data_IF_711592176769
#
_entry.id   IF_711592176769
#
_cell.length_a   1.000
_cell.length_b   1.000
_cell.length_c   1.000
_cell.angle_alpha   90.00
_cell.angle_beta   90.00
_cell.angle_gamma   90.00
#
_symmetry.space_group_name_H-M   'P 1'
#
loop_
_entity.id
_entity.type
_entity.pdbx_description
1 polymer ?
#
# COMPACT_ATOMS: atom_id res chain seq x y z
N UNK A 1 43.21 -47.62 -32.55
CA UNK A 1 42.28 -46.43 -32.62
C UNK A 1 42.41 -45.70 -31.10
N UNK A 2 42.85 -44.57 -30.95
CA UNK A 2 42.97 -43.69 -29.76
C UNK A 2 41.92 -42.58 -30.06
N UNK A 3 41.12 -42.75 -29.39
CA UNK A 3 39.96 -41.40 -29.26
C UNK A 3 39.93 -40.68 -28.60
N UNK A 4 40.50 -39.28 -28.69
CA UNK A 4 40.97 -38.41 -27.78
C UNK A 4 39.46 -37.87 -27.99
N UNK A 5 38.77 -37.98 -26.92
CA UNK A 5 37.68 -36.97 -26.48
C UNK A 5 38.42 -35.78 -25.18
N UNK A 6 38.27 -34.80 -26.51
CA UNK A 6 38.40 -33.38 -25.83
C UNK A 6 36.63 -32.92 -25.49
N UNK A 7 36.45 -33.13 -24.37
CA UNK A 7 34.89 -32.58 -23.70
C UNK A 7 35.25 -30.91 -23.59
N UNK A 8 34.66 -30.14 -24.41
CA UNK A 8 34.36 -28.84 -24.45
C UNK A 8 33.62 -28.68 -22.85
N UNK A 9 34.39 -28.96 -21.97
CA UNK A 9 34.06 -28.40 -20.51
C UNK A 9 33.51 -26.63 -20.42
N UNK A 10 34.01 -26.04 -21.05
CA UNK A 10 34.03 -25.12 -21.17
C UNK A 10 32.92 -24.37 -21.40
N UNK A 11 32.58 -24.65 -22.74
CA UNK A 11 31.10 -24.58 -23.38
C UNK A 11 29.84 -24.75 -21.96
N UNK A 12 30.01 -25.95 -21.26
CA UNK A 12 28.96 -26.05 -20.50
C UNK A 12 28.98 -25.27 -19.20
N UNK A 13 29.96 -24.49 -18.73
CA UNK A 13 29.77 -23.52 -17.83
C UNK A 13 29.20 -22.30 -17.96
N UNK A 14 29.23 -22.15 -19.36
CA UNK A 14 28.92 -20.59 -19.68
C UNK A 14 27.46 -20.75 -19.90
N UNK A 15 26.67 -21.87 -19.91
CA UNK A 15 24.95 -21.98 -20.11
C UNK A 15 24.99 -22.02 -18.51
N UNK A 16 25.65 -22.58 -17.78
CA UNK A 16 25.39 -22.27 -16.05
C UNK A 16 24.81 -21.12 -15.58
N UNK A 17 25.41 -20.66 -16.12
CA UNK A 17 25.96 -18.94 -15.39
C UNK A 17 24.61 -17.94 -16.27
N UNK A 18 23.79 -18.44 -17.37
CA UNK A 18 23.02 -17.51 -17.93
C UNK A 18 21.44 -17.41 -17.27
N UNK A 19 21.28 -19.33 -16.30
CA UNK A 19 20.07 -19.50 -15.72
C UNK A 19 19.96 -18.74 -14.54
N UNK A 20 20.71 -17.84 -13.94
CA UNK A 20 20.68 -16.88 -12.73
C UNK A 20 20.16 -16.09 -12.71
N UNK A 21 20.71 -15.44 -13.66
CA UNK A 21 20.01 -13.75 -13.71
C UNK A 21 19.16 -13.77 -14.62
N UNK A 22 17.62 -14.32 -14.91
CA UNK A 22 16.06 -14.46 -14.62
C UNK A 22 15.53 -15.04 -13.42
N UNK A 23 16.06 -15.14 -11.98
CA UNK A 23 15.54 -15.48 -11.34
C UNK A 23 15.10 -14.07 -10.10
N UNK A 24 15.24 -13.52 -9.92
CA UNK A 24 15.69 -11.96 -9.20
C UNK A 24 14.57 -11.07 -9.30
N UNK A 25 13.77 -11.49 -10.17
CA UNK A 25 12.52 -10.02 -10.55
C UNK A 25 11.32 -10.63 -9.86
N UNK A 26 11.17 -11.16 -9.37
CA UNK A 26 9.21 -12.11 -9.31
C UNK A 26 9.43 -12.33 -7.52
N UNK A 27 9.70 -12.15 -6.58
CA UNK A 27 9.69 -12.14 -5.16
C UNK A 27 9.38 -10.57 -4.69
N UNK A 28 9.91 -9.93 -4.64
CA UNK A 28 9.80 -8.63 -4.62
C UNK A 28 7.93 -8.01 -4.35
N UNK A 29 6.97 -8.29 -5.01
CA UNK A 29 5.19 -8.03 -4.88
C UNK A 29 4.97 -8.55 -4.03
N UNK A 30 4.66 -9.44 -3.41
CA UNK A 30 3.96 -9.80 -2.08
C UNK A 30 4.48 -9.30 -0.75
N UNK A 31 5.54 -8.77 -0.85
CA UNK A 31 5.93 -8.49 0.78
C UNK A 31 5.39 -7.35 1.80
N UNK A 32 5.09 -6.43 0.09
CA UNK A 32 4.16 -5.22 0.79
C UNK A 32 2.69 -5.31 1.15
N UNK A 33 2.07 -6.20 0.76
CA UNK A 33 1.09 -6.69 1.06
C UNK A 33 0.56 -7.46 1.96
N UNK A 34 1.74 -8.33 2.97
CA UNK A 34 1.65 -9.02 3.59
C UNK A 34 1.61 -8.43 4.95
N UNK A 35 2.70 -7.32 5.03
CA UNK A 35 3.01 -5.89 5.95
C UNK A 35 1.39 -5.80 6.34
N UNK A 36 0.57 -5.18 5.57
CA UNK A 36 -0.64 -4.72 5.75
C UNK A 36 -1.74 -5.44 6.26
N UNK A 37 -1.56 -6.59 6.15
CA UNK A 37 -2.75 -8.04 7.08
C UNK A 37 -2.10 -8.45 8.57
N UNK A 38 -0.96 -8.27 8.51
CA UNK A 38 -0.60 -8.75 9.68
C UNK A 38 -0.74 -8.28 10.91
N UNK A 39 -0.61 -6.70 11.18
CA UNK A 39 -1.10 -6.02 12.34
C UNK A 39 -2.85 -5.79 12.59
N UNK A 40 -2.57 -6.20 13.78
CA UNK A 40 -3.92 -5.72 14.25
C UNK A 40 -4.97 -4.81 14.37
N UNK A 41 -6.00 -4.54 13.95
CA UNK A 41 -6.74 -3.04 13.69
C UNK A 41 -7.64 -3.12 12.38
N UNK A 42 -8.58 -2.06 12.38
CA UNK A 42 -9.55 -2.33 11.05
C UNK A 42 -8.69 -1.79 9.94
N UNK A 43 -9.43 -2.68 9.10
CA UNK A 43 -8.97 -1.90 7.41
C UNK A 43 -9.85 -1.48 6.68
N UNK A 44 -10.28 -0.58 6.25
CA UNK A 44 -10.83 -0.14 5.04
C UNK A 44 -10.40 -0.14 3.91
N UNK A 45 -11.31 -0.91 2.79
CA UNK A 45 -10.28 -0.69 0.97
C UNK A 45 -11.90 -0.69 0.32
N UNK A 46 -11.94 0.63 -0.20
CA UNK A 46 -12.61 0.98 -1.49
C UNK A 46 -11.97 1.15 -2.27
N UNK A 47 -12.65 0.54 -3.43
CA UNK A 47 -12.08 0.38 -5.15
C UNK A 47 -12.72 2.00 -6.06
N UNK A 48 -12.12 2.74 -6.87
CA UNK A 48 -12.31 4.00 -6.92
C UNK A 48 -12.15 3.92 -8.53
N UNK A 49 -12.91 4.50 -9.33
CA UNK A 49 -12.92 4.42 -10.76
C UNK A 49 -11.89 5.84 -10.97
N UNK A 50 -10.92 6.51 -10.11
CA UNK A 50 -10.02 7.40 -11.17
C UNK A 50 -8.54 6.87 -10.76
N UNK A 51 -7.90 7.73 -11.37
CA UNK A 51 -6.64 7.36 -11.33
C UNK A 51 -6.00 7.25 -10.06
N UNK A 52 -5.40 6.77 -9.74
CA UNK A 52 -4.16 6.77 -8.40
C UNK A 52 -3.27 7.72 -7.90
N UNK A 53 -3.03 8.53 -9.27
CA UNK A 53 -2.08 9.79 -9.03
C UNK A 53 -2.51 10.97 -8.40
N UNK A 54 -4.14 11.09 -8.64
CA UNK A 54 -5.29 11.78 -9.02
C UNK A 54 -5.47 11.48 -7.45
N UNK A 55 -5.84 10.43 -7.48
CA UNK A 55 -6.39 10.40 -5.48
C UNK A 55 -5.12 10.48 -4.72
N UNK A 56 -3.59 10.33 -5.09
CA UNK A 56 -2.84 9.98 -4.21
C UNK A 56 -2.60 11.79 -3.68
N UNK A 57 -2.74 12.87 -4.88
CA UNK A 57 -2.48 14.23 -5.05
C UNK A 57 -3.46 14.78 -4.36
N UNK A 58 -4.66 14.29 -4.05
CA UNK A 58 -5.57 15.11 -3.73
C UNK A 58 -5.69 14.44 -1.89
N UNK A 59 -5.46 12.92 -1.74
CA UNK A 59 -4.93 12.50 -0.13
C UNK A 59 -3.67 13.50 0.66
N UNK A 60 -2.47 13.61 -0.18
CA UNK A 60 -1.64 14.31 0.12
C UNK A 60 -2.09 15.91 0.64
N UNK A 61 -2.23 16.47 0.17
CA UNK A 61 -3.41 17.69 -0.54
C UNK A 61 -4.22 17.84 0.83
N UNK A 62 -4.86 17.14 1.04
CA UNK A 62 -5.95 17.02 2.10
C UNK A 62 -5.44 16.91 3.30
N UNK A 63 -4.04 15.97 3.62
CA UNK A 63 -2.79 15.99 5.01
C UNK A 63 -2.21 17.35 4.91
N UNK A 64 -1.53 17.93 4.25
CA UNK A 64 -0.90 19.17 4.49
C UNK A 64 -1.71 20.56 4.04
N UNK A 65 -2.91 20.41 4.31
CA UNK A 65 -3.73 21.35 4.78
C UNK A 65 -4.19 21.16 6.41
N UNK A 66 -4.89 20.22 6.71
CA UNK A 66 -4.72 19.68 7.91
C UNK A 66 -3.79 19.79 8.90
N UNK A 67 -2.39 19.40 8.32
CA UNK A 67 -1.11 19.83 9.25
C UNK A 67 -0.62 21.07 9.61
N UNK A 68 -0.64 21.73 8.53
CA UNK A 68 -0.65 23.53 8.35
C UNK A 68 -1.81 24.02 9.41
N UNK A 69 -2.97 23.35 9.09
CA UNK A 69 -3.77 23.51 10.38
C UNK A 69 -3.67 23.10 12.05
N UNK A 70 -2.58 22.57 12.22
CA UNK A 70 -2.09 21.92 13.71
C UNK A 70 -3.02 20.91 14.08
N UNK A 71 -4.21 20.08 12.87
CA UNK A 71 -4.91 18.89 13.96
C UNK A 71 -4.35 17.74 13.42
N UNK A 72 -2.78 17.42 12.49
CA UNK A 72 -2.24 16.47 12.21
C UNK A 72 -1.37 16.53 11.94
N UNK A 73 0.00 15.71 12.63
CA UNK A 73 0.99 15.24 12.12
C UNK A 73 1.23 13.99 10.99
N UNK A 74 2.44 14.80 10.19
CA UNK A 74 2.51 13.83 8.95
C UNK A 74 3.69 13.09 9.52
N UNK A 75 3.48 11.73 9.63
CA UNK A 75 4.81 10.81 10.53
C UNK A 75 5.88 10.79 9.14
N UNK A 76 4.74 9.85 8.34
CA UNK A 76 5.40 9.23 6.94
C UNK A 76 4.76 9.34 5.62
N UNK A 77 5.43 10.23 4.71
CA UNK A 77 5.09 10.46 3.03
C UNK A 77 5.73 9.92 2.36
N UNK A 78 5.24 8.80 1.50
CA UNK A 78 6.10 8.36 0.21
C UNK A 78 5.92 8.35 -1.11
N UNK A 79 6.03 9.22 -1.70
CA UNK A 79 5.10 8.96 -3.27
C UNK A 79 5.29 8.10 -4.26
N UNK A 80 6.99 7.33 -4.34
CA UNK A 80 6.97 6.39 -5.03
C UNK A 80 5.58 5.05 -5.11
N UNK A 81 5.84 4.46 -3.37
CA UNK A 81 5.00 3.50 -2.96
C UNK A 81 3.28 4.33 -2.57
N UNK A 82 3.18 5.27 -2.71
CA UNK A 82 1.91 6.51 -2.33
C UNK A 82 1.11 5.44 -0.60
N UNK A 83 1.78 5.66 -0.12
CA UNK A 83 1.92 5.30 1.22
C UNK A 83 1.97 6.46 2.40
N UNK A 84 0.79 7.37 3.17
CA UNK A 84 0.71 7.59 3.55
C UNK A 84 0.62 7.90 5.44
N UNK A 85 1.66 7.86 6.54
CA UNK A 85 0.75 7.86 7.84
C UNK A 85 0.89 8.85 8.44
N UNK A 86 -0.24 9.00 9.32
CA UNK A 86 -0.77 10.12 9.84
C UNK A 86 -1.02 10.17 11.39
N UNK A 87 -0.81 10.85 12.42
CA UNK A 87 -1.60 11.09 13.70
C UNK A 87 -1.86 12.49 13.96
N UNK A 88 -3.18 12.59 14.86
CA UNK A 88 -3.04 13.79 15.61
C UNK A 88 -2.76 13.53 17.26
N UNK A 89 -1.80 12.96 16.97
CA UNK A 89 -1.08 12.30 19.11
C UNK A 89 -1.83 11.44 19.40
N UNK A 90 -3.26 11.14 19.30
CA UNK A 90 -4.01 10.12 19.78
C UNK A 90 -4.28 8.90 19.00
N UNK A 91 -4.73 9.09 18.06
CA UNK A 91 -5.16 8.28 16.85
C UNK A 91 -3.47 7.93 15.40
N UNK A 92 -3.95 7.28 15.19
CA UNK A 92 -3.04 7.12 13.61
C UNK A 92 -3.86 6.35 12.39
N UNK A 93 -3.25 6.97 11.32
CA UNK A 93 -3.87 6.34 9.90
C UNK A 93 -3.00 6.46 9.37
N UNK A 94 -2.80 4.97 8.65
CA UNK A 94 -1.97 4.45 7.81
C UNK A 94 -2.98 4.33 6.40
N UNK A 95 -2.10 5.23 5.39
CA UNK A 95 -3.31 5.33 3.93
C UNK A 95 -2.16 4.79 2.85
N UNK A 96 -2.60 4.18 1.96
CA UNK A 96 -2.06 3.48 0.67
C UNK A 96 -2.94 3.44 -0.43
N UNK A 97 -2.65 4.26 -1.51
CA UNK A 97 -2.96 4.11 -3.08
C UNK A 97 -2.31 3.16 -3.82
N UNK A 98 -3.09 1.99 -4.60
CA UNK A 98 -2.40 0.95 -5.45
C UNK A 98 -3.30 1.24 -6.71
N UNK A 99 -2.44 1.77 -7.82
CA UNK A 99 -2.98 1.58 -9.13
C UNK A 99 -3.54 -0.28 -9.71
N UNK A 100 -4.68 0.25 -10.30
CA UNK A 100 -5.37 -0.99 -11.22
C UNK A 100 -5.04 -0.70 -12.37
N UNK A 101 -5.33 -1.73 -13.46
CA UNK A 101 -4.43 -1.85 -14.89
C UNK A 101 -5.51 -1.32 -15.85
N UNK A 102 -7.09 -1.23 -15.33
CA UNK A 102 -7.79 -0.62 -16.09
C UNK A 102 -8.58 0.80 -15.82
N UNK A 103 -7.68 1.81 -15.42
CA UNK A 103 -7.78 3.24 -14.76
C UNK A 103 -8.69 3.45 -14.00
N UNK A 104 -8.24 2.69 -12.76
CA UNK A 104 -8.71 2.76 -11.34
C UNK A 104 -7.82 2.81 -10.12
N UNK A 105 -8.08 2.98 -8.84
CA UNK A 105 -7.49 2.83 -7.76
C UNK A 105 -8.18 2.05 -6.74
N UNK A 106 -7.37 1.24 -5.65
CA UNK A 106 -7.87 0.69 -4.58
C UNK A 106 -7.30 1.91 -3.68
N UNK A 107 -8.15 1.98 -2.77
CA UNK A 107 -7.73 2.90 -1.18
C UNK A 107 -7.38 2.06 -0.46
N UNK A 108 -6.48 1.92 0.82
CA UNK A 108 -6.29 1.20 1.66
C UNK A 108 -6.43 1.97 2.96
N UNK A 109 -6.92 2.27 3.60
CA UNK A 109 -7.07 2.67 5.06
C UNK A 109 -7.15 1.79 6.38
N UNK A 110 -6.15 1.85 7.14
CA UNK A 110 -5.72 1.10 8.24
C UNK A 110 -5.73 2.09 9.61
N UNK A 111 -6.27 2.32 10.47
CA UNK A 111 -6.39 3.13 11.69
C UNK A 111 -5.93 2.21 13.22
N UNK A 112 -5.78 2.78 13.97
CA UNK A 112 -5.45 2.17 14.99
C UNK A 112 -5.73 3.77 16.18
N UNK A 113 -6.64 3.14 17.10
CA UNK A 113 -7.41 3.86 17.74
C UNK A 113 -7.38 3.75 19.40
N UNK A 114 -6.62 4.11 20.57
CA UNK A 114 -6.57 3.32 21.69
C UNK A 114 -7.92 3.51 22.53
N UNK A 115 -8.22 2.66 22.95
CA UNK A 115 -9.38 2.63 23.60
C UNK A 115 -9.46 1.50 25.09
N UNK A 116 -10.27 1.37 25.74
CA UNK A 116 -10.25 0.41 27.24
C UNK A 116 -10.75 -0.75 26.64
N UNK A 117 -11.39 -1.18 26.10
CA UNK A 117 -11.50 -2.82 25.62
C UNK A 117 -11.38 -2.57 24.06
N UNK A 118 -11.27 -4.09 23.32
CA UNK A 118 -10.43 -4.18 22.09
C UNK A 118 -12.37 -4.24 20.94
N UNK A 119 -13.25 -4.38 21.60
CA UNK A 119 -14.13 -3.86 21.20
C UNK A 119 -14.70 -2.94 20.96
N UNK A 120 -14.59 -1.68 21.46
CA UNK A 120 -14.68 -0.44 21.57
C UNK A 120 -13.47 0.24 20.74
N UNK A 121 -12.18 -0.64 20.68
CA UNK A 121 -11.21 0.00 19.45
C UNK A 121 -11.81 -0.56 18.16
N UNK A 122 -11.83 -1.46 18.17
CA UNK A 122 -12.37 -1.87 16.30
C UNK A 122 -13.52 -0.81 15.78
N UNK A 123 -14.81 -0.89 16.81
CA UNK A 123 -15.58 0.18 16.78
C UNK A 123 -14.89 1.66 16.35
N UNK A 124 -14.10 2.16 17.37
CA UNK A 124 -13.91 3.66 16.85
C UNK A 124 -12.81 3.76 15.65
N UNK A 125 -11.90 2.57 15.30
CA UNK A 125 -10.91 2.48 14.12
C UNK A 125 -12.06 2.18 12.93
N UNK A 126 -13.50 1.69 13.17
CA UNK A 126 -13.74 1.50 11.43
C UNK A 126 -14.86 3.13 11.16
N UNK A 127 -15.44 3.77 12.20
CA UNK A 127 -15.39 4.60 12.49
C UNK A 127 -15.00 6.05 11.62
N UNK A 128 -13.68 5.99 12.60
CA UNK A 128 -12.51 6.54 11.60
C UNK A 128 -11.81 6.16 10.39
N UNK A 129 -12.10 5.06 10.05
CA UNK A 129 -11.80 4.92 8.77
C UNK A 129 -12.20 4.81 7.50
N UNK A 130 -13.68 4.97 7.87
CA UNK A 130 -14.75 5.10 6.99
C UNK A 130 -14.80 6.59 6.91
N UNK A 131 -14.48 7.41 7.93
CA UNK A 131 -14.87 8.87 8.11
C UNK A 131 -13.82 9.61 6.74
N UNK A 132 -12.30 9.14 6.91
CA UNK A 132 -11.24 9.60 6.42
C UNK A 132 -11.41 8.72 4.94
N UNK A 133 -12.30 7.95 4.56
CA UNK A 133 -12.51 7.30 3.54
C UNK A 133 -13.17 8.46 2.52
N UNK A 134 -14.68 8.31 3.36
CA UNK A 134 -15.49 9.46 2.75
C UNK A 134 -15.52 10.86 1.74
N UNK A 135 -14.27 11.37 3.16
CA UNK A 135 -13.86 12.62 3.06
C UNK A 135 -13.32 12.97 2.02
N UNK A 136 -11.88 11.96 1.74
CA UNK A 136 -11.22 11.74 0.47
C UNK A 136 -11.71 11.41 -0.66
N UNK A 137 -12.92 10.70 -0.64
CA UNK A 137 -14.33 10.50 -1.79
C UNK A 137 -15.12 11.65 -2.25
N UNK A 138 -14.97 12.02 -1.77
CA UNK A 138 -15.97 13.62 -1.54
C UNK A 138 -14.55 14.79 -2.01
N UNK A 139 -13.70 14.72 -1.65
CA UNK A 139 -12.81 15.83 -2.12
C UNK A 139 -12.42 15.52 -3.57
N UNK A 140 -12.14 14.07 -3.91
CA UNK A 140 -11.44 13.72 -4.91
C UNK A 140 -12.32 13.82 -5.73
N UNK A 141 -13.96 13.91 -5.19
CA UNK A 141 -15.31 13.81 -6.38
C UNK A 141 -15.19 12.58 -7.19
N UNK A 142 -14.86 11.50 -6.57
CA UNK A 142 -14.74 10.05 -6.86
C UNK A 142 -15.83 9.30 -6.62
N UNK A 143 -16.56 8.34 -7.09
CA UNK A 143 -17.51 7.48 -6.15
C UNK A 143 -16.58 6.35 -5.99
N UNK A 144 -16.41 5.79 -4.76
CA UNK A 144 -16.02 4.86 -3.92
C UNK A 144 -17.13 3.91 -3.63
N UNK A 145 -16.59 2.86 -4.30
CA UNK A 145 -17.46 1.46 -3.37
C UNK A 145 -16.49 0.49 -2.55
N UNK A 146 -17.33 0.70 -0.90
CA UNK A 146 -16.38 0.06 -0.28
C UNK A 146 -16.56 -1.46 -0.51
N UNK A 147 -15.20 -2.14 0.04
CA UNK A 147 -15.56 -3.46 -0.04
C UNK A 147 -15.32 -4.16 1.12
N UNK A 148 -16.79 -5.14 1.68
CA UNK A 148 -16.92 -5.60 2.29
C UNK A 148 -16.05 -6.49 2.66
N UNK A 149 -14.91 -6.75 3.91
CA UNK A 149 -14.32 -8.28 4.52
C UNK A 149 -15.19 -9.06 4.78
#
# INVERSE_FOLDING_TARGET
MKYKFKTNWLAFLSLLQLGILFAGCVAAVPIAIYYFQAEEGYVATADVKKDADQIWNTLVGMAEKREAEGRIKILKKNDATRVLKVTDDVQTADLKVIAKEKRGSKIIIKTDVPSESQEEELKKEEELAIRIMNNLCEEAKANCKLIEQ
#
